data_IF_604981910586
#
_entry.id   IF_604981910586
#
_cell.length_a   1.000
_cell.length_b   1.000
_cell.length_c   1.000
_cell.angle_alpha   90.00
_cell.angle_beta   90.00
_cell.angle_gamma   90.00
#
_symmetry.space_group_name_H-M   'P 1'
#
loop_
_entity.id
_entity.type
_entity.pdbx_description
1 polymer ?
#
# COMPACT_ATOMS: atom_id res chain seq x y z
N UNK A 1 -17.17 8.59 4.36
CA UNK A 1 -17.54 8.29 5.95
C UNK A 1 -16.54 7.66 6.20
N UNK A 2 -15.78 6.41 5.83
CA UNK A 2 -14.46 5.95 6.09
C UNK A 2 -13.25 6.60 6.77
N UNK A 3 -12.90 7.82 5.99
CA UNK A 3 -12.04 8.96 6.50
C UNK A 3 -12.44 9.33 8.24
N UNK A 4 -14.10 9.34 8.90
CA UNK A 4 -14.03 9.47 10.37
C UNK A 4 -13.55 8.08 11.11
N UNK A 5 -13.28 6.94 10.58
CA UNK A 5 -12.52 6.33 11.38
C UNK A 5 -10.87 6.51 11.97
N UNK A 6 -10.22 7.79 11.04
CA UNK A 6 -8.99 8.19 11.34
C UNK A 6 -8.76 8.80 12.87
N UNK A 7 -9.94 9.35 13.23
CA UNK A 7 -9.63 10.21 14.35
C UNK A 7 -9.43 9.21 15.51
N UNK A 8 -10.37 7.82 15.32
CA UNK A 8 -10.94 6.68 16.42
C UNK A 8 -9.58 6.33 16.89
N UNK A 9 -8.13 6.13 15.42
CA UNK A 9 -7.19 5.69 15.60
C UNK A 9 -5.68 6.49 17.16
N UNK A 10 -6.25 7.63 16.42
CA UNK A 10 -5.68 8.78 17.54
C UNK A 10 -6.23 8.55 19.12
N UNK A 11 -7.42 7.90 19.51
CA UNK A 11 -7.23 7.48 20.89
C UNK A 11 -6.11 6.97 21.21
N UNK A 12 -5.67 5.75 21.06
CA UNK A 12 -5.06 5.11 21.85
C UNK A 12 -3.01 5.89 22.49
N UNK A 13 -3.17 6.72 20.70
CA UNK A 13 -2.20 7.60 21.12
C UNK A 13 -2.23 8.62 22.47
N UNK A 14 -3.80 9.47 22.32
CA UNK A 14 -3.96 10.44 22.76
C UNK A 14 -3.83 10.16 24.65
N UNK A 15 -4.27 8.55 24.53
CA UNK A 15 -4.64 7.99 25.96
C UNK A 15 -3.18 7.54 26.69
N UNK A 16 -2.06 7.30 25.42
CA UNK A 16 -0.61 7.23 26.00
C UNK A 16 0.36 8.45 26.22
N UNK A 17 -0.30 9.51 25.69
CA UNK A 17 -0.02 10.78 25.77
C UNK A 17 -0.54 11.08 26.69
N UNK A 18 -1.63 11.28 27.47
CA UNK A 18 -2.70 11.49 28.94
C UNK A 18 -1.95 10.59 29.31
N UNK A 19 -1.25 9.34 29.73
CA UNK A 19 -0.67 8.73 30.48
C UNK A 19 0.65 8.84 30.67
N UNK A 20 1.32 9.37 29.62
CA UNK A 20 2.82 9.96 30.03
C UNK A 20 2.46 11.50 30.29
N UNK A 21 1.56 12.09 30.43
CA UNK A 21 1.75 13.42 31.22
C UNK A 21 1.05 13.41 32.69
N UNK A 22 0.44 11.81 33.11
CA UNK A 22 0.10 11.55 34.83
C UNK A 22 0.94 10.73 35.37
N UNK A 23 2.21 11.53 35.99
CA UNK A 23 3.02 11.44 37.05
C UNK A 23 2.67 10.62 37.69
N UNK A 24 1.81 10.14 38.04
CA UNK A 24 0.99 8.88 38.97
C UNK A 24 2.06 7.63 39.14
N UNK A 25 3.17 7.60 39.86
CA UNK A 25 4.67 7.10 39.69
C UNK A 25 3.96 5.04 39.96
N UNK A 26 3.04 5.35 40.24
CA UNK A 26 2.21 3.23 40.13
C UNK A 26 1.77 3.03 39.13
N UNK A 27 1.50 3.82 37.87
CA UNK A 27 1.36 3.84 36.96
C UNK A 27 2.20 3.25 35.98
N UNK A 28 3.45 4.39 35.78
CA UNK A 28 4.56 4.03 35.18
C UNK A 28 5.40 2.23 35.55
N UNK A 29 5.55 2.15 37.10
CA UNK A 29 5.60 1.41 36.81
C UNK A 29 4.82 -0.23 36.31
N UNK A 30 4.11 0.12 35.97
CA UNK A 30 3.28 -1.25 35.54
C UNK A 30 2.54 -1.16 34.26
N UNK A 31 2.72 0.15 33.48
CA UNK A 31 2.25 0.27 32.20
C UNK A 31 3.64 0.73 30.93
N UNK A 32 4.96 1.06 32.07
CA UNK A 32 5.81 1.64 30.63
C UNK A 32 6.00 0.53 29.49
N UNK A 33 5.84 -0.89 29.64
CA UNK A 33 6.35 -2.22 28.88
C UNK A 33 5.61 -1.49 27.65
N UNK A 34 4.09 -2.02 27.85
CA UNK A 34 3.51 -1.78 26.61
C UNK A 34 3.31 -0.33 25.79
N UNK A 35 2.96 0.47 26.48
CA UNK A 35 3.14 2.31 26.10
C UNK A 35 4.58 2.21 24.96
N UNK A 36 6.12 1.69 25.99
CA UNK A 36 7.06 1.57 24.83
C UNK A 36 6.74 0.73 23.93
N UNK A 37 6.34 -0.60 23.51
CA UNK A 37 6.19 -1.54 22.64
C UNK A 37 5.07 -0.82 21.81
N UNK A 38 3.97 -0.26 22.08
CA UNK A 38 3.30 0.46 21.41
C UNK A 38 3.76 1.76 20.30
N UNK A 39 4.20 2.75 21.23
CA UNK A 39 5.50 3.60 20.41
C UNK A 39 6.18 3.03 19.66
N UNK A 40 7.16 1.92 19.72
CA UNK A 40 7.97 1.30 18.58
C UNK A 40 6.84 0.30 17.19
N UNK A 41 6.26 -0.08 17.95
CA UNK A 41 4.92 -0.83 17.09
C UNK A 41 4.46 0.78 15.65
N UNK A 42 3.63 1.52 16.28
CA UNK A 42 3.31 2.76 15.52
C UNK A 42 4.33 3.26 15.04
N UNK A 43 5.82 4.14 15.66
CA UNK A 43 6.83 4.52 15.54
C UNK A 43 7.35 3.90 13.91
N UNK A 44 7.81 2.14 14.15
CA UNK A 44 8.03 1.85 13.30
C UNK A 44 7.44 1.51 12.09
N UNK A 45 6.12 1.46 11.75
CA UNK A 45 4.66 1.68 11.48
C UNK A 45 4.81 2.93 10.01
N UNK A 46 4.57 3.57 10.52
CA UNK A 46 4.67 5.36 10.21
C UNK A 46 6.11 5.55 9.79
N UNK A 47 7.73 5.31 10.07
CA UNK A 47 8.55 5.43 9.49
C UNK A 47 8.90 5.24 8.17
N UNK A 48 8.28 3.36 8.29
CA UNK A 48 8.17 2.74 6.95
C UNK A 48 7.27 3.08 6.27
N UNK A 49 5.84 3.31 6.41
CA UNK A 49 5.03 3.93 5.55
C UNK A 49 5.38 5.76 4.96
N UNK A 50 6.80 6.37 5.51
CA UNK A 50 7.36 7.94 5.52
C UNK A 50 7.96 7.24 4.17
N UNK A 51 9.27 6.21 4.32
CA UNK A 51 10.03 5.49 3.77
C UNK A 51 9.53 5.31 2.62
N UNK A 52 8.71 4.64 2.65
CA UNK A 52 7.77 3.59 0.91
C UNK A 52 6.62 4.92 0.10
N UNK A 53 6.64 6.23 1.11
CA UNK A 53 5.91 7.16 0.32
C UNK A 53 7.18 8.19 -0.51
N UNK A 54 8.32 8.03 0.24
CA UNK A 54 9.60 9.27 -0.54
C UNK A 54 9.85 8.25 -1.60
N UNK A 55 10.25 6.82 -1.23
CA UNK A 55 10.62 5.59 -2.51
C UNK A 55 10.29 5.31 -3.75
N UNK A 56 9.17 5.04 -3.42
CA UNK A 56 8.16 4.59 -4.14
C UNK A 56 6.92 4.83 -4.40
N UNK A 57 6.39 6.30 -3.83
CA UNK A 57 5.32 6.84 -4.30
C UNK A 57 4.11 6.86 -3.76
N UNK A 58 4.24 5.52 -2.61
CA UNK A 58 3.20 4.63 -2.13
C UNK A 58 2.80 6.00 -1.11
N UNK A 59 0.90 5.98 -1.14
CA UNK A 59 0.25 6.76 0.91
C UNK A 59 0.34 5.99 1.17
N UNK A 60 0.96 7.33 2.32
CA UNK A 60 0.86 6.29 4.02
C UNK A 60 -0.23 6.23 4.60
N UNK A 61 -1.30 6.86 3.78
CA UNK A 61 -3.00 6.24 4.55
C UNK A 61 -3.26 5.23 3.73
N UNK A 62 -4.16 4.26 3.98
CA UNK A 62 -4.90 3.32 3.62
C UNK A 62 -5.98 3.70 2.54
N UNK A 63 -5.57 3.35 1.51
CA UNK A 63 -7.27 3.30 0.17
C UNK A 63 -8.23 2.97 0.73
N UNK A 64 -9.50 3.57 -0.26
CA UNK A 64 -10.64 3.52 0.13
C UNK A 64 -10.82 2.06 0.27
N UNK A 65 -10.28 0.91 -0.66
CA UNK A 65 -10.57 -0.49 -0.52
C UNK A 65 -9.87 -0.97 0.65
N UNK A 66 -8.79 -0.16 1.20
CA UNK A 66 -8.36 -0.71 2.40
C UNK A 66 -8.90 -0.32 3.73
N UNK A 67 -9.94 0.22 3.57
CA UNK A 67 -10.37 1.30 4.49
C UNK A 67 -11.82 0.26 5.14
N UNK A 68 -12.22 -0.57 3.57
CA UNK A 68 -13.35 -0.68 3.43
C UNK A 68 -13.38 -2.33 3.81
N UNK A 69 -11.61 -3.23 3.64
CA UNK A 69 -11.61 -4.22 4.39
C UNK A 69 -11.69 -4.45 5.57
N UNK A 70 -10.80 -3.16 5.73
CA UNK A 70 -10.63 -2.47 7.51
C UNK A 70 -12.32 -2.84 7.79
N UNK A 71 -12.86 -1.91 7.66
CA UNK A 71 -14.34 -2.18 8.15
C UNK A 71 -14.85 -3.51 8.75
N UNK A 72 -14.82 -4.47 7.17
CA UNK A 72 -15.01 -5.91 7.36
C UNK A 72 -14.59 -6.74 8.28
N UNK A 73 -13.38 -6.42 8.64
CA UNK A 73 -12.49 -6.77 10.05
C UNK A 73 -12.88 -6.51 11.13
N UNK A 74 -13.00 -5.10 11.13
CA UNK A 74 -13.61 -4.97 12.76
C UNK A 74 -15.08 -5.12 12.52
N UNK A 75 -16.16 -5.45 12.06
CA UNK A 75 -17.32 -6.02 12.18
C UNK A 75 -17.05 -7.63 12.23
N UNK A 76 -16.40 -8.01 12.08
CA UNK A 76 -15.83 -9.78 12.18
C UNK A 76 -15.18 -9.91 13.53
N UNK A 77 -14.81 -8.67 14.41
CA UNK A 77 -13.99 -9.17 15.35
C UNK A 77 -14.99 -8.52 16.16
N UNK A 78 -15.67 -7.50 16.02
CA UNK A 78 -17.31 -7.57 16.67
C UNK A 78 -17.97 -8.40 17.22
N UNK A 79 -18.15 -9.08 15.77
CA UNK A 79 -18.82 -10.51 15.97
C UNK A 79 -18.52 -11.56 16.64
N UNK A 80 -16.80 -11.46 16.38
CA UNK A 80 -16.43 -12.83 17.57
C UNK A 80 -16.56 -12.46 19.05
N UNK A 81 -16.27 -11.00 18.89
CA UNK A 81 -16.52 -11.08 20.68
C UNK A 81 -17.83 -11.02 21.48
N UNK A 82 -19.01 -11.13 20.21
CA UNK A 82 -20.36 -10.95 20.68
C UNK A 82 -21.17 -12.27 20.75
N UNK A 83 -19.70 -13.58 20.04
CA UNK A 83 -20.14 -14.88 20.31
C UNK A 83 -19.55 -15.33 21.59
N UNK A 84 -18.44 -14.94 21.93
CA UNK A 84 -17.18 -15.35 22.92
C UNK A 84 -18.24 -14.38 24.36
N UNK A 85 -19.00 -13.48 24.24
CA UNK A 85 -20.37 -12.77 25.13
C UNK A 85 -21.49 -14.16 25.22
N UNK A 86 -21.69 -14.47 23.74
CA UNK A 86 -23.12 -15.65 24.54
C UNK A 86 -22.62 -16.57 25.12
N UNK A 87 -21.33 -17.26 24.71
CA UNK A 87 -20.76 -18.42 25.07
C UNK A 87 -20.24 -18.09 26.49
N UNK A 88 -19.86 -17.16 26.97
CA UNK A 88 -19.94 -16.57 28.67
C UNK A 88 -21.04 -16.61 29.47
N UNK A 89 -21.78 -15.93 28.45
CA UNK A 89 -23.36 -15.52 29.18
C UNK A 89 -24.04 -16.94 29.65
N UNK A 90 -23.62 -17.88 28.71
CA UNK A 90 -24.38 -19.10 28.84
C UNK A 90 -23.91 -19.95 29.88
N UNK A 91 -22.39 -20.17 30.12
CA UNK A 91 -21.46 -21.08 30.80
C UNK A 91 -21.62 -20.51 32.08
N UNK A 92 -21.00 -18.84 32.39
CA UNK A 92 -20.92 -18.45 33.63
C UNK A 92 -22.70 -17.99 34.38
N UNK A 93 -23.59 -18.07 33.43
CA UNK A 93 -25.00 -17.36 34.01
C UNK A 93 -25.14 -15.97 34.35
N UNK A 94 -23.84 -15.30 34.45
CA UNK A 94 -23.48 -13.76 34.99
C UNK A 94 -24.35 -13.00 34.20
N UNK A 95 -24.83 -11.75 34.30
CA UNK A 95 -25.02 -10.81 33.78
C UNK A 95 -23.94 -9.78 33.85
N UNK A 96 -24.11 -8.98 32.04
CA UNK A 96 -23.08 -8.52 31.60
C UNK A 96 -22.36 -7.13 32.63
N UNK A 97 -23.71 -6.91 33.57
CA UNK A 97 -23.06 -5.31 34.18
C UNK A 97 -22.02 -6.14 35.24
N UNK A 98 -22.49 -7.39 35.79
CA UNK A 98 -21.05 -8.09 37.10
C UNK A 98 -20.04 -8.07 36.20
N UNK A 99 -19.50 -8.10 35.19
CA UNK A 99 -18.30 -8.20 33.98
C UNK A 99 -17.69 -7.04 34.83
N UNK A 100 -16.21 -7.46 35.68
CA UNK A 100 -15.21 -6.71 35.85
C UNK A 100 -14.70 -5.35 35.41
N UNK A 101 -15.09 -4.09 35.22
CA UNK A 101 -14.12 -3.11 34.18
C UNK A 101 -13.01 -3.41 33.81
N UNK A 102 -12.11 -4.27 34.27
CA UNK A 102 -11.10 -5.10 34.03
C UNK A 102 -11.32 -5.74 32.05
N UNK A 103 -12.13 -6.41 32.23
CA UNK A 103 -12.86 -6.95 31.11
C UNK A 103 -13.16 -6.45 29.78
N UNK A 104 -13.61 -5.26 30.01
CA UNK A 104 -14.26 -4.02 29.04
C UNK A 104 -13.20 -3.12 28.59
N UNK A 105 -12.44 -2.96 29.25
CA UNK A 105 -10.83 -2.28 29.26
C UNK A 105 -10.08 -3.25 28.62
N UNK A 106 -9.99 -4.19 28.66
CA UNK A 106 -9.12 -5.34 28.05
C UNK A 106 -9.52 -5.63 26.82
N UNK A 107 -10.58 -5.72 26.72
CA UNK A 107 -10.83 -6.17 24.80
C UNK A 107 -11.16 -5.19 24.08
N UNK A 108 -11.92 -3.86 24.44
CA UNK A 108 -11.20 -2.64 23.98
C UNK A 108 -9.76 -2.26 23.78
N UNK A 109 -8.94 -2.36 24.54
CA UNK A 109 -7.33 -2.56 24.85
C UNK A 109 -7.03 -3.16 23.39
N UNK A 110 -7.80 -4.29 23.60
CA UNK A 110 -7.21 -5.08 22.48
C UNK A 110 -7.89 -4.62 21.07
N UNK A 111 -8.73 -4.19 21.38
CA UNK A 111 -9.61 -4.08 19.47
C UNK A 111 -8.92 -2.61 18.90
N UNK A 112 -8.38 -1.85 20.16
CA UNK A 112 -8.08 -0.72 20.01
C UNK A 112 -6.35 -0.48 19.04
N UNK A 113 -5.75 -1.79 19.67
CA UNK A 113 -4.27 -2.05 19.00
C UNK A 113 -4.32 -2.85 18.10
N UNK A 114 -5.30 -4.10 17.98
CA UNK A 114 -5.29 -4.51 16.25
C UNK A 114 -5.78 -3.58 15.01
N UNK A 115 -6.65 -2.26 15.19
CA UNK A 115 -7.33 -1.34 15.10
C UNK A 115 -6.11 -0.35 14.31
N UNK A 116 -5.06 0.10 15.29
CA UNK A 116 -3.93 0.56 14.94
C UNK A 116 -2.91 -0.17 14.66
N UNK A 117 -2.50 -1.35 14.93
CA UNK A 117 -1.87 -2.57 13.82
C UNK A 117 -2.03 -2.53 12.71
N UNK A 118 -3.70 -2.91 11.98
CA UNK A 118 -3.99 -2.95 10.67
C UNK A 118 -3.80 -1.64 9.89
N UNK A 119 -4.14 -0.46 10.62
CA UNK A 119 -3.80 1.13 9.73
C UNK A 119 -2.17 1.34 9.63
N UNK A 120 -1.57 0.99 10.55
CA UNK A 120 -0.17 1.04 10.06
C UNK A 120 0.42 -0.19 9.44
N UNK A 121 -0.28 -1.42 8.90
CA UNK A 121 0.09 -2.33 7.69
C UNK A 121 -0.74 -2.51 7.21
N UNK A 122 -1.64 -1.25 6.59
CA UNK A 122 -3.20 -1.75 6.41
C UNK A 122 -3.45 -2.40 4.48
N UNK A 123 -2.62 -2.21 3.73
CA UNK A 123 -1.87 -3.45 2.83
C UNK A 123 -0.50 -3.66 2.69
N UNK A 124 0.12 -4.29 4.18
CA UNK A 124 1.80 -4.15 4.29
C UNK A 124 1.89 -5.09 3.19
N UNK A 125 1.49 -5.91 2.77
CA UNK A 125 1.20 -7.21 1.79
C UNK A 125 1.61 -6.66 0.31
N UNK A 126 0.37 -5.68 -0.15
CA UNK A 126 0.43 -5.42 -1.31
C UNK A 126 2.12 -4.32 -1.62
N UNK A 127 1.87 -3.55 -0.29
CA UNK A 127 3.31 -2.67 -0.33
C UNK A 127 4.97 -3.21 -0.43
N UNK A 128 4.54 -4.23 0.30
CA UNK A 128 5.55 -5.18 0.19
C UNK A 128 5.76 -6.00 -0.78
N UNK A 129 4.82 -6.67 -1.65
CA UNK A 129 5.09 -7.16 -2.53
C UNK A 129 5.21 -5.95 -4.22
N UNK A 130 4.26 -5.02 -4.46
CA UNK A 130 4.83 -4.17 -4.92
C UNK A 130 6.30 -3.56 -4.75
N UNK A 131 7.14 -3.37 -3.68
CA UNK A 131 8.50 -2.67 -3.02
C UNK A 131 9.64 -3.80 -3.62
N UNK A 132 8.82 -5.12 -3.19
CA UNK A 132 9.81 -6.50 -3.71
C UNK A 132 10.46 -6.45 -5.04
N UNK A 133 9.26 -6.55 -5.80
CA UNK A 133 8.89 -6.57 -7.18
C UNK A 133 10.00 -5.53 -8.24
N UNK A 134 9.69 -3.96 -7.64
CA UNK A 134 9.89 -2.76 -8.21
C UNK A 134 11.32 -3.06 -7.44
N UNK A 135 11.94 -3.36 -6.71
CA UNK A 135 13.07 -3.30 -6.31
C UNK A 135 14.15 -4.32 -6.98
N UNK A 136 13.25 -5.40 -7.28
CA UNK A 136 13.98 -6.54 -8.05
C UNK A 136 14.21 -6.08 -9.71
N UNK A 137 13.42 -5.11 -9.99
CA UNK A 137 13.87 -4.47 -11.30
C UNK A 137 15.10 -3.35 -11.54
N UNK A 138 15.13 -2.55 -10.24
CA UNK A 138 16.02 -1.68 -10.10
C UNK A 138 16.82 -2.38 -9.67
N UNK A 139 17.29 -3.12 -8.82
CA UNK A 139 18.45 -3.64 -8.87
C UNK A 139 18.95 -4.57 -10.08
N UNK A 140 18.12 -5.38 -11.03
CA UNK A 140 18.44 -5.77 -12.28
C UNK A 140 19.55 -4.25 -13.17
N UNK A 141 18.32 -3.59 -13.16
CA UNK A 141 18.95 -2.12 -14.33
C UNK A 141 20.24 -1.62 -13.31
N UNK A 142 20.37 -1.38 -12.00
CA UNK A 142 21.83 -0.95 -11.41
C UNK A 142 22.46 -1.49 -12.00
N UNK A 143 22.68 -2.89 -12.15
CA UNK A 143 23.92 -3.81 -12.46
C UNK A 143 24.01 -3.52 -13.88
N UNK A 144 23.14 -2.67 -14.68
CA UNK A 144 23.35 -2.59 -16.20
C UNK A 144 23.85 -1.12 -16.42
N UNK A 145 25.17 -0.72 -16.17
CA UNK A 145 25.72 0.80 -16.20
C UNK A 145 25.06 1.63 -17.21
N UNK A 146 24.59 2.62 -16.77
CA UNK A 146 23.65 4.26 -17.15
C UNK A 146 24.86 4.35 -18.83
N UNK A 147 24.50 3.92 -20.11
CA UNK A 147 24.88 4.22 -21.12
C UNK A 147 24.87 5.33 -21.35
N UNK A 148 25.41 6.43 -21.29
CA UNK A 148 25.70 7.99 -21.74
C UNK A 148 25.56 8.22 -22.95
N UNK A 149 26.13 7.34 -24.02
CA UNK A 149 26.35 7.13 -25.26
C UNK A 149 25.45 5.92 -25.70
N UNK A 150 23.94 5.49 -25.42
CA UNK A 150 23.37 4.65 -26.03
C UNK A 150 22.41 5.61 -27.00
N UNK A 151 21.97 4.83 -28.33
CA UNK A 151 21.33 5.23 -29.34
C UNK A 151 19.44 5.42 -28.53
N UNK A 152 19.13 4.53 -27.51
CA UNK A 152 18.23 4.38 -26.39
C UNK A 152 18.13 5.50 -24.83
N UNK A 153 17.41 6.61 -25.20
CA UNK A 153 17.70 7.49 -23.74
C UNK A 153 17.45 6.65 -22.61
N UNK A 154 16.03 6.36 -23.02
CA UNK A 154 15.27 5.32 -21.91
C UNK A 154 14.71 4.07 -21.77
N UNK A 155 14.60 3.32 -21.48
CA UNK A 155 14.35 1.57 -21.12
C UNK A 155 13.07 1.24 -20.15
N UNK A 156 12.24 0.79 -21.05
CA UNK A 156 10.83 0.02 -20.79
C UNK A 156 10.28 -1.28 -20.48
N UNK A 157 10.03 -1.59 -19.46
CA UNK A 157 9.89 -2.62 -18.87
C UNK A 157 8.75 -3.10 -18.12
N UNK A 158 8.18 -4.37 -19.07
CA UNK A 158 7.03 -4.72 -18.08
C UNK A 158 7.60 -5.70 -16.60
N UNK A 159 6.86 -5.37 -15.78
CA UNK A 159 7.41 -6.00 -14.61
C UNK A 159 6.54 -7.41 -14.12
N UNK A 160 5.06 -6.89 -14.22
CA UNK A 160 4.03 -7.96 -14.44
C UNK A 160 2.83 -7.80 -15.13
N UNK A 161 1.98 -8.79 -15.46
CA UNK A 161 0.72 -9.04 -16.17
C UNK A 161 0.13 -9.96 -15.25
N UNK A 162 -0.90 -9.55 -14.12
CA UNK A 162 -1.03 -10.44 -13.55
C UNK A 162 -2.91 -10.19 -12.95
N UNK A 163 -3.36 -11.52 -12.49
CA UNK A 163 -4.99 -11.56 -12.60
C UNK A 163 -5.24 -11.47 -10.70
N UNK A 164 -5.65 -10.13 -10.07
CA UNK A 164 -5.93 -10.65 -8.44
C UNK A 164 -7.68 -10.95 -8.73
N UNK A 165 -7.47 -12.82 -8.84
CA UNK A 165 -8.45 -13.71 -8.60
C UNK A 165 -7.92 -14.92 -7.44
N UNK A 166 -8.96 -14.85 -6.52
CA UNK A 166 -8.51 -16.39 -5.81
C UNK A 166 -9.48 -17.52 -6.24
N UNK A 167 -10.07 -17.38 -7.32
CA UNK A 167 -11.00 -18.68 -7.83
C UNK A 167 -12.01 -17.98 -9.23
N UNK A 168 -11.84 -18.91 -10.25
CA UNK A 168 -12.65 -18.43 -11.50
C UNK A 168 -12.40 -17.20 -12.23
N UNK A 169 -11.21 -17.06 -12.71
CA UNK A 169 -10.85 -15.66 -13.26
C UNK A 169 -10.91 -15.47 -14.12
N UNK A 170 -12.39 -16.09 -14.94
CA UNK A 170 -12.88 -16.35 -16.33
C UNK A 170 -13.32 -15.00 -16.61
N UNK A 171 -13.11 -14.13 -17.43
CA UNK A 171 -13.78 -12.90 -17.76
C UNK A 171 -12.76 -11.18 -17.03
N UNK A 172 -12.09 -11.43 -16.23
CA UNK A 172 -11.33 -10.77 -15.35
C UNK A 172 -10.39 -10.08 -16.00
N UNK A 173 -10.09 -8.71 -16.27
CA UNK A 173 -8.80 -8.18 -16.96
C UNK A 173 -7.57 -8.42 -15.78
N UNK A 174 -6.42 -8.24 -16.51
CA UNK A 174 -5.09 -7.79 -16.04
C UNK A 174 -4.53 -7.03 -15.66
N UNK A 175 -3.96 -6.60 -14.52
CA UNK A 175 -3.31 -5.50 -13.84
C UNK A 175 -2.00 -5.83 -14.29
N UNK A 176 -0.70 -4.90 -15.23
CA UNK A 176 0.09 -5.14 -15.83
C UNK A 176 0.94 -3.69 -14.95
N UNK A 177 1.85 -4.27 -14.44
CA UNK A 177 2.78 -2.75 -13.63
C UNK A 177 4.16 -2.73 -15.07
N UNK A 178 4.12 -1.05 -15.65
CA UNK A 178 5.01 -1.08 -16.78
C UNK A 178 5.94 -0.07 -15.96
N UNK A 179 7.37 -0.20 -15.85
CA UNK A 179 8.44 0.26 -15.61
C UNK A 179 9.24 1.44 -16.54
N UNK A 180 9.18 2.76 -16.35
CA UNK A 180 10.58 3.37 -17.13
C UNK A 180 11.86 3.76 -16.37
N UNK A 181 12.86 3.89 -17.37
CA UNK A 181 14.05 4.19 -16.37
C UNK A 181 14.92 5.21 -17.70
N UNK A 182 15.09 6.00 -17.03
CA UNK A 182 16.16 7.18 -18.20
C UNK A 182 17.34 6.30 -17.88
N UNK A 183 17.93 6.53 -19.23
CA UNK A 183 19.49 5.72 -19.18
C UNK A 183 20.02 7.28 -19.30
N UNK A 184 19.63 8.33 -19.77
CA UNK A 184 20.79 9.44 -20.02
C UNK A 184 21.43 9.89 -18.84
N UNK A 185 22.40 10.30 -18.99
CA UNK A 185 22.85 11.47 -17.82
C UNK A 185 22.77 12.55 -17.71
N UNK A 186 21.57 12.69 -18.00
CA UNK A 186 20.92 14.14 -17.68
C UNK A 186 19.21 14.22 -17.61
N UNK A 187 18.73 15.18 -17.10
CA UNK A 187 17.02 14.93 -16.66
C UNK A 187 16.33 14.85 -18.10
N UNK A 188 15.01 13.90 -18.15
CA UNK A 188 14.33 13.92 -19.55
C UNK A 188 12.94 14.36 -19.43
N UNK A 189 12.14 15.18 -20.06
CA UNK A 189 11.10 15.22 -20.06
C UNK A 189 10.67 14.33 -21.98
N UNK A 190 10.14 13.11 -21.55
CA UNK A 190 9.04 12.67 -22.74
C UNK A 190 7.81 12.30 -22.33
N UNK A 191 6.94 12.39 -23.60
CA UNK A 191 5.57 11.76 -23.86
C UNK A 191 6.21 9.77 -24.78
N UNK A 192 4.92 9.05 -24.02
CA UNK A 192 5.71 8.11 -24.10
C UNK A 192 4.36 7.34 -24.54
N UNK A 193 4.55 6.36 -26.06
CA UNK A 193 3.49 5.62 -26.19
C UNK A 193 3.23 4.21 -26.31
N UNK A 194 3.02 3.28 -24.95
CA UNK A 194 3.44 2.26 -25.20
C UNK A 194 1.93 0.93 -25.77
N UNK A 195 3.21 0.08 -26.87
CA UNK A 195 2.17 -0.94 -27.43
C UNK A 195 2.04 -2.20 -26.43
N UNK A 196 1.05 -2.85 -26.09
CA UNK A 196 1.08 -3.80 -25.35
C UNK A 196 0.80 -5.50 -26.44
N UNK A 197 1.43 -6.45 -26.05
CA UNK A 197 1.28 -7.42 -26.53
C UNK A 197 1.33 -7.97 -26.14
N UNK A 198 0.59 -9.59 -26.59
CA UNK A 198 0.24 -10.82 -26.20
C UNK A 198 1.29 -12.09 -26.35
N UNK A 199 1.04 -12.88 -26.28
CA UNK A 199 2.39 -13.82 -26.04
C UNK A 199 2.82 -14.47 -27.84
N UNK A 200 1.63 -13.90 -28.32
CA UNK A 200 1.91 -14.25 -30.01
C UNK A 200 2.54 -13.41 -30.84
N UNK A 201 2.35 -12.17 -29.88
CA UNK A 201 3.29 -11.07 -30.39
C UNK A 201 1.64 -9.54 -31.06
N UNK A 202 0.50 -10.34 -31.01
CA UNK A 202 -0.70 -9.75 -31.57
C UNK A 202 -0.56 -8.32 -30.59
N UNK A 203 -0.81 -7.04 -31.46
CA UNK A 203 -0.87 -5.67 -30.60
C UNK A 203 -2.33 -6.09 -29.62
N UNK A 204 -2.61 -5.91 -28.77
CA UNK A 204 -3.63 -5.53 -27.45
C UNK A 204 -4.43 -4.35 -27.38
N UNK A 205 -3.65 -3.21 -27.02
CA UNK A 205 -4.07 -2.08 -27.18
C UNK A 205 -2.50 -1.36 -27.18
N UNK A 206 -2.56 0.12 -27.77
CA UNK A 206 -1.19 1.20 -27.59
C UNK A 206 -2.46 2.24 -26.31
N UNK A 207 -1.44 2.31 -25.34
CA UNK A 207 -1.52 3.02 -24.27
C UNK A 207 -0.67 4.35 -24.26
N UNK A 208 -0.86 5.69 -24.15
CA UNK A 208 -0.43 7.05 -24.00
C UNK A 208 -0.26 6.66 -22.76
N UNK A 209 1.47 7.74 -22.05
CA UNK A 209 1.33 8.05 -20.82
C UNK A 209 1.13 9.23 -20.66
N UNK A 210 0.75 9.65 -19.63
CA UNK A 210 1.12 10.86 -19.27
C UNK A 210 2.65 11.74 -19.20
N UNK A 211 2.61 12.75 -19.25
CA UNK A 211 4.31 13.16 -19.81
C UNK A 211 4.85 13.49 -18.45
N UNK A 212 6.15 12.24 -18.82
CA UNK A 212 7.17 12.45 -17.54
C UNK A 212 8.12 12.96 -17.19
N UNK A 213 8.61 13.63 -16.37
CA UNK A 213 10.01 14.70 -16.40
C UNK A 213 10.69 13.12 -15.72
N UNK A 214 12.01 12.63 -15.48
CA UNK A 214 13.02 11.72 -15.09
C UNK A 214 14.29 12.19 -14.95
N UNK A 215 14.59 12.35 -13.80
CA UNK A 215 15.85 12.63 -13.52
C UNK A 215 16.78 11.39 -14.32
N UNK A 216 18.11 11.92 -14.23
CA UNK A 216 19.08 10.85 -14.27
C UNK A 216 19.35 9.76 -13.49
N UNK A 217 18.74 8.16 -14.59
CA UNK A 217 18.89 6.75 -13.55
C UNK A 217 17.35 6.82 -12.85
N UNK A 218 16.52 8.03 -12.73
CA UNK A 218 15.65 7.72 -12.13
C UNK A 218 14.33 6.35 -12.85
N UNK A 219 14.17 5.93 -11.88
CA UNK A 219 13.12 4.50 -12.24
C UNK A 219 11.55 5.10 -11.69
N UNK A 220 10.65 5.29 -12.48
CA UNK A 220 9.04 5.44 -12.22
C UNK A 220 8.00 4.65 -13.30
N UNK A 221 7.22 4.70 -12.25
CA UNK A 221 5.87 3.70 -13.09
C UNK A 221 5.62 4.40 -14.33
N UNK A 222 4.80 4.19 -15.03
CA UNK A 222 4.46 4.39 -16.61
C UNK A 222 2.51 4.91 -15.82
N UNK A 223 2.02 5.89 -16.03
CA UNK A 223 1.22 6.56 -15.51
C UNK A 223 -0.06 6.61 -16.83
N UNK A 224 -1.25 5.89 -17.35
CA UNK A 224 -1.99 6.25 -18.21
C UNK A 224 -3.24 6.84 -17.74
N UNK A 225 -3.88 7.71 -19.30
CA UNK A 225 -5.08 8.41 -18.96
C UNK A 225 -6.32 7.91 -18.48
N UNK A 226 -6.14 6.32 -18.44
CA UNK A 226 -7.34 5.45 -18.47
C UNK A 226 -7.43 5.11 -16.79
N UNK A 227 -6.14 5.42 -15.89
CA UNK A 227 -6.05 5.69 -14.34
C UNK A 227 -6.69 6.75 -14.31
N UNK A 228 -7.56 7.33 -14.16
CA UNK A 228 -8.21 8.78 -14.37
C UNK A 228 -8.32 8.88 -12.41
N UNK A 229 -8.27 9.96 -12.31
CA UNK A 229 -7.53 10.17 -10.70
C UNK A 229 -9.05 10.36 -9.96
N UNK A 230 -9.23 9.46 -9.53
CA UNK A 230 -9.76 9.07 -7.80
C UNK A 230 -9.41 8.12 -7.20
N UNK A 231 -8.23 8.36 -5.90
CA UNK A 231 -8.02 7.73 -4.44
C UNK A 231 -7.53 6.54 -4.70
N UNK A 232 -6.73 5.53 -5.92
CA UNK A 232 -6.50 4.55 -5.38
C UNK A 232 -5.41 3.77 -6.10
N UNK A 233 -4.18 4.52 -4.90
CA UNK A 233 -2.58 4.72 -5.83
C UNK A 233 -2.42 3.01 -6.52
N UNK A 234 -3.22 1.55 -6.67
CA UNK A 234 -2.67 0.44 -6.60
C UNK A 234 -2.79 0.75 -8.60
N UNK A 235 -4.57 0.87 -8.81
CA UNK A 235 -5.19 1.19 -10.44
C UNK A 235 -4.18 2.10 -10.55
N UNK A 236 -3.38 3.63 -10.41
CA UNK A 236 -2.71 4.34 -11.05
C UNK A 236 -1.30 4.06 -11.95
N UNK A 237 -0.79 3.03 -10.82
CA UNK A 237 0.14 2.35 -10.76
C UNK A 237 0.13 1.48 -12.11
N UNK A 238 -0.91 0.67 -12.24
CA UNK A 238 -1.22 -0.76 -13.23
C UNK A 238 -2.24 0.01 -14.21
N UNK A 239 -1.87 -0.42 -15.41
CA UNK A 239 -2.27 -0.63 -16.77
C UNK A 239 -3.40 -1.97 -17.02
N UNK A 240 -4.24 -1.57 -16.52
CA UNK A 240 -5.65 -2.35 -17.00
C UNK A 240 -5.87 -3.38 -18.55
N UNK A 241 -5.69 -4.71 -18.89
CA UNK A 241 -6.38 -5.19 -20.05
C UNK A 241 -6.74 -6.09 -20.21
N UNK A 242 -7.63 -6.45 -21.28
CA UNK A 242 -8.56 -7.94 -21.09
C UNK A 242 -7.30 -8.98 -21.18
N UNK A 243 -6.79 -8.77 -22.04
CA UNK A 243 -5.83 -9.89 -22.52
C UNK A 243 -4.22 -9.91 -21.83
N UNK A 244 -3.24 -11.13 -20.96
CA UNK A 244 -2.16 -11.06 -20.49
C UNK A 244 -0.98 -10.47 -21.50
N UNK A 245 -0.70 -9.41 -20.87
CA UNK A 245 0.51 -8.71 -21.86
C UNK A 245 1.67 -9.59 -21.58
N UNK A 246 2.85 -10.07 -22.74
CA UNK A 246 3.39 -10.77 -22.78
C UNK A 246 4.91 -10.10 -22.98
N UNK A 247 4.46 -8.78 -23.84
CA UNK A 247 5.45 -8.56 -24.51
C UNK A 247 5.25 -6.52 -24.40
N UNK A 248 6.34 -5.90 -24.75
CA UNK A 248 6.16 -4.41 -24.91
C UNK A 248 7.05 -3.76 -25.83
N UNK A 249 6.35 -3.23 -26.79
CA UNK A 249 7.03 -1.85 -27.49
C UNK A 249 7.04 -0.91 -27.24
N UNK A 250 7.99 0.12 -27.69
CA UNK A 250 7.29 1.63 -27.03
C UNK A 250 7.98 2.63 -28.21
N UNK A 251 6.92 3.55 -28.11
CA UNK A 251 7.65 4.87 -29.33
C UNK A 251 7.48 6.14 -27.98
N UNK A 252 8.57 7.08 -28.36
CA UNK A 252 8.99 8.30 -27.25
C UNK A 252 9.40 9.48 -28.55
N UNK A 253 8.91 10.41 -27.87
CA UNK A 253 9.35 11.90 -27.86
C UNK A 253 9.85 12.52 -26.86
N UNK A 254 10.63 13.17 -26.64
CA UNK A 254 11.50 14.06 -25.94
C UNK A 254 10.73 15.49 -26.10
N UNK A 255 10.36 15.70 -25.08
CA UNK A 255 9.64 16.91 -25.02
C UNK A 255 10.77 18.48 -24.13
N UNK A 256 11.58 18.01 -23.54
CA UNK A 256 12.32 18.85 -22.59
C UNK A 256 13.80 18.25 -22.15
N UNK A 257 14.96 18.61 -22.65
CA UNK A 257 16.14 18.70 -22.19
C UNK A 257 16.39 19.30 -21.15
N UNK A 258 17.60 19.11 -20.01
CA UNK A 258 17.64 20.61 -19.14
C UNK A 258 18.78 20.29 -18.86
#
# INVERSE_FOLDING_TARGET
MYYLLIPLFGVPLILAIFALRSRRSGFWKKWWPPVVSALLIYGGCLAANVYWQVQYGIPVLPTKADLELFLYFCLFLVFVFFIMYLVFFFVMRKPFWKMNLLFLATSSGLFLLFAGAFLGMGPFMSKVEYVSVVQSVKNKWQAVPVQASSNKPIDVTLVYSKRDCLKRCAGQPYDSLILVRNQSGQPLGIELLVRLQNESGAVIEDKQALPLKLAAGEIVPVWTEDTNMEENFWERVSTVTDERVAAIAYQFSIIDRR
#
